data_IF_880776520520
#
_entry.id   IF_880776520520
#
_cell.length_a   1.000
_cell.length_b   1.000
_cell.length_c   1.000
_cell.angle_alpha   90.00
_cell.angle_beta   90.00
_cell.angle_gamma   90.00
#
_symmetry.space_group_name_H-M   'P 1'
#
loop_
_entity.id
_entity.type
_entity.pdbx_description
1 polymer ?
#
# COMPACT_ATOMS: atom_id res chain seq x y z
N UNK A 1 -19.80 -78.65 -25.54
CA UNK A 1 -18.76 -80.27 -25.08
C UNK A 1 -19.28 -81.09 -24.91
N UNK A 2 -20.68 -82.16 -25.31
CA UNK A 2 -21.26 -83.70 -25.29
C UNK A 2 -22.43 -83.65 -26.07
N UNK A 3 -22.02 -83.19 -27.46
CA UNK A 3 -22.63 -83.75 -28.61
C UNK A 3 -22.76 -85.21 -28.89
N UNK A 4 -21.88 -85.54 -28.46
CA UNK A 4 -21.66 -87.56 -28.84
C UNK A 4 -21.79 -88.09 -27.38
N UNK A 5 -22.19 -87.32 -26.41
CA UNK A 5 -22.94 -88.05 -25.72
C UNK A 5 -24.33 -88.03 -25.41
N UNK A 6 -25.42 -87.43 -25.99
CA UNK A 6 -26.69 -86.95 -25.87
C UNK A 6 -26.70 -87.82 -27.39
N UNK A 7 -26.62 -87.99 -28.33
CA UNK A 7 -27.05 -88.45 -29.51
C UNK A 7 -26.44 -89.99 -30.12
N UNK A 8 -25.27 -90.67 -28.96
CA UNK A 8 -24.50 -91.68 -29.63
C UNK A 8 -24.45 -92.67 -28.51
N UNK A 9 -23.39 -92.23 -26.94
CA UNK A 9 -23.05 -93.08 -25.95
C UNK A 9 -25.17 -93.47 -25.53
N UNK A 10 -25.08 -94.50 -25.20
CA UNK A 10 -26.30 -94.96 -24.55
C UNK A 10 -27.54 -95.22 -25.17
N UNK A 11 -27.70 -95.08 -26.44
CA UNK A 11 -28.16 -95.42 -27.98
C UNK A 11 -28.38 -96.69 -27.66
N UNK A 12 -29.54 -97.38 -28.40
CA UNK A 12 -30.08 -98.55 -29.25
C UNK A 12 -28.74 -99.14 -29.91
N UNK A 13 -28.77 -98.05 -30.95
CA UNK A 13 -27.72 -97.84 -32.29
C UNK A 13 -26.34 -98.25 -31.82
N UNK A 14 -25.89 -97.77 -30.52
CA UNK A 14 -24.38 -97.53 -30.21
C UNK A 14 -24.53 -99.15 -29.71
N UNK A 15 -25.53 -99.77 -28.93
CA UNK A 15 -25.18 -101.17 -28.60
C UNK A 15 -24.95 -102.23 -29.43
N UNK A 16 -26.07 -101.76 -30.40
CA UNK A 16 -26.19 -102.95 -31.64
C UNK A 16 -24.63 -102.57 -32.71
N UNK A 17 -24.27 -101.79 -32.58
CA UNK A 17 -23.40 -101.15 -33.71
C UNK A 17 -21.81 -102.33 -33.33
N UNK A 18 -22.06 -102.14 -32.05
CA UNK A 18 -20.81 -103.08 -30.98
C UNK A 18 -21.03 -104.08 -30.89
N UNK A 19 -22.43 -104.67 -30.67
CA UNK A 19 -22.62 -106.15 -30.43
C UNK A 19 -22.08 -106.52 -32.02
N UNK A 20 -22.36 -105.80 -33.23
CA UNK A 20 -22.19 -105.87 -34.92
C UNK A 20 -20.71 -106.11 -34.99
N UNK A 21 -19.70 -105.20 -34.43
CA UNK A 21 -18.50 -105.08 -34.44
C UNK A 21 -17.78 -106.41 -33.57
N UNK A 22 -18.35 -106.79 -32.39
CA UNK A 22 -18.56 -107.98 -31.82
C UNK A 22 -18.47 -108.96 -32.57
N UNK A 23 -19.28 -109.22 -33.39
CA UNK A 23 -19.22 -110.73 -34.19
C UNK A 23 -19.08 -110.71 -35.49
N UNK A 24 -18.39 -109.38 -36.15
CA UNK A 24 -17.20 -109.41 -36.93
C UNK A 24 -16.02 -109.96 -36.44
N UNK A 25 -15.68 -109.33 -35.19
CA UNK A 25 -14.56 -109.37 -34.71
C UNK A 25 -14.26 -111.12 -33.99
N UNK A 26 -15.42 -111.83 -33.69
CA UNK A 26 -15.70 -113.24 -33.26
C UNK A 26 -15.21 -114.10 -34.38
N UNK A 27 -15.18 -113.50 -35.72
CA UNK A 27 -15.21 -114.41 -37.07
C UNK A 27 -16.07 -115.87 -37.15
N UNK A 28 -17.28 -115.97 -36.81
CA UNK A 28 -17.58 -117.08 -36.93
C UNK A 28 -18.41 -117.05 -38.24
N UNK A 29 -18.42 -118.35 -38.55
CA UNK A 29 -19.41 -118.71 -40.02
C UNK A 29 -20.90 -118.90 -40.05
N UNK A 30 -21.46 -117.68 -39.77
CA UNK A 30 -22.27 -117.57 -40.35
C UNK A 30 -23.37 -117.73 -41.46
N UNK A 31 -24.46 -118.19 -41.80
CA UNK A 31 -25.22 -118.78 -42.98
C UNK A 31 -25.63 -116.93 -43.23
N UNK A 32 -25.14 -117.25 -44.52
CA UNK A 32 -25.71 -115.62 -45.89
C UNK A 32 -27.05 -115.30 -45.74
N UNK A 33 -27.07 -114.31 -45.10
CA UNK A 33 -28.33 -113.54 -44.61
C UNK A 33 -28.26 -112.20 -45.65
N UNK A 34 -28.84 -112.23 -46.48
CA UNK A 34 -29.45 -110.91 -46.66
C UNK A 34 -29.96 -109.69 -45.82
N UNK A 35 -30.39 -110.07 -45.17
CA UNK A 35 -31.08 -109.26 -43.98
C UNK A 35 -30.16 -108.54 -43.21
N UNK A 36 -29.13 -109.42 -42.54
CA UNK A 36 -28.10 -108.92 -42.03
C UNK A 36 -27.21 -108.01 -42.57
N UNK A 37 -26.81 -108.27 -43.57
CA UNK A 37 -26.08 -107.02 -44.65
C UNK A 37 -26.77 -105.75 -44.41
N UNK A 38 -28.43 -105.60 -45.14
CA UNK A 38 -28.65 -104.45 -45.45
C UNK A 38 -29.55 -104.17 -43.39
N UNK A 39 -29.36 -104.10 -42.41
CA UNK A 39 -29.60 -103.97 -40.76
C UNK A 39 -28.10 -103.09 -40.94
N UNK A 40 -26.87 -103.77 -41.24
CA UNK A 40 -25.36 -103.42 -41.07
C UNK A 40 -25.02 -102.40 -41.94
N UNK A 41 -25.44 -102.26 -42.94
CA UNK A 41 -25.68 -100.84 -43.80
C UNK A 41 -26.55 -99.88 -43.28
N UNK A 42 -27.60 -100.22 -42.94
CA UNK A 42 -28.42 -98.82 -42.13
C UNK A 42 -28.03 -98.33 -41.00
N UNK A 43 -27.18 -99.12 -40.39
CA UNK A 43 -26.79 -98.37 -39.10
C UNK A 43 -25.69 -98.05 -39.43
N UNK A 44 -24.83 -98.39 -40.32
CA UNK A 44 -23.84 -97.75 -40.46
C UNK A 44 -23.97 -96.29 -41.21
N UNK A 45 -25.05 -96.56 -41.46
CA UNK A 45 -25.16 -95.05 -43.03
C UNK A 45 -25.69 -93.94 -41.65
N UNK A 46 -27.03 -94.49 -40.65
CA UNK A 46 -26.63 -93.53 -39.63
C UNK A 46 -26.04 -93.22 -38.57
N UNK A 47 -24.93 -94.01 -38.28
CA UNK A 47 -23.64 -93.77 -37.42
C UNK A 47 -23.16 -92.53 -38.60
N UNK A 48 -22.60 -92.41 -39.52
CA UNK A 48 -22.31 -91.28 -40.69
C UNK A 48 -23.04 -89.98 -40.69
N UNK A 49 -24.00 -90.35 -40.53
CA UNK A 49 -25.17 -89.39 -41.19
C UNK A 49 -25.04 -88.29 -39.37
N UNK A 50 -25.01 -89.16 -38.53
CA UNK A 50 -24.67 -88.37 -36.81
C UNK A 50 -22.97 -87.60 -37.28
N UNK A 51 -22.53 -88.53 -37.32
CA UNK A 51 -20.68 -88.19 -37.38
C UNK A 51 -20.69 -86.60 -38.14
N UNK A 52 -21.15 -86.80 -39.61
CA UNK A 52 -21.57 -85.68 -40.53
C UNK A 52 -21.87 -84.57 -39.77
N UNK A 53 -23.12 -84.97 -38.94
CA UNK A 53 -24.12 -83.77 -38.26
C UNK A 53 -23.23 -83.02 -37.33
N UNK A 54 -22.55 -83.62 -36.11
CA UNK A 54 -21.61 -83.64 -35.53
C UNK A 54 -20.52 -82.24 -36.46
N UNK A 55 -20.16 -82.72 -37.08
CA UNK A 55 -18.99 -81.79 -38.03
C UNK A 55 -19.56 -80.70 -38.63
N UNK A 56 -20.52 -80.67 -38.86
CA UNK A 56 -21.72 -79.33 -39.87
C UNK A 56 -21.81 -78.56 -38.44
N UNK A 57 -22.34 -79.35 -37.43
CA UNK A 57 -22.66 -78.14 -36.25
C UNK A 57 -21.45 -77.71 -35.77
N UNK A 58 -20.04 -78.75 -35.34
CA UNK A 58 -19.14 -77.91 -34.82
C UNK A 58 -18.47 -76.87 -35.52
N UNK A 59 -18.53 -77.06 -37.16
CA UNK A 59 -17.95 -76.15 -37.81
C UNK A 59 -18.96 -75.21 -37.96
N UNK A 60 -19.51 -74.82 -37.84
CA UNK A 60 -20.90 -73.64 -37.46
C UNK A 60 -20.84 -73.69 -36.40
N UNK A 61 -20.39 -73.56 -35.14
CA UNK A 61 -20.27 -73.05 -34.22
C UNK A 61 -18.56 -72.20 -34.16
N UNK A 62 -17.87 -72.96 -34.50
CA UNK A 62 -16.48 -72.24 -34.50
C UNK A 62 -16.31 -70.98 -35.05
N UNK A 63 -16.96 -71.05 -36.89
CA UNK A 63 -17.31 -69.90 -37.65
C UNK A 63 -18.39 -68.60 -36.81
N UNK A 64 -19.33 -69.14 -36.20
CA UNK A 64 -20.08 -67.89 -35.44
C UNK A 64 -19.38 -67.45 -33.47
N UNK A 65 -18.50 -68.37 -33.57
CA UNK A 65 -17.88 -67.83 -32.21
C UNK A 65 -16.19 -66.79 -33.14
N UNK A 66 -16.24 -67.10 -33.60
CA UNK A 66 -14.90 -66.24 -34.58
C UNK A 66 -15.42 -65.21 -34.84
N UNK A 67 -16.66 -65.13 -35.51
CA UNK A 67 -17.27 -64.07 -36.21
C UNK A 67 -17.59 -62.82 -34.91
N UNK A 68 -18.38 -63.27 -33.79
CA UNK A 68 -18.62 -62.64 -32.84
C UNK A 68 -17.15 -62.22 -31.90
N UNK A 69 -16.24 -63.29 -31.79
CA UNK A 69 -15.53 -62.41 -31.17
C UNK A 69 -14.33 -61.22 -31.96
N UNK A 70 -14.60 -61.28 -33.57
CA UNK A 70 -13.89 -60.39 -34.69
C UNK A 70 -14.70 -59.60 -34.26
N UNK A 71 -16.23 -59.35 -34.25
CA UNK A 71 -17.09 -57.72 -34.23
C UNK A 71 -17.03 -57.09 -33.18
N UNK A 72 -16.35 -58.07 -31.74
CA UNK A 72 -16.29 -57.59 -30.37
C UNK A 72 -15.01 -56.56 -30.87
N UNK A 73 -14.20 -57.02 -31.18
CA UNK A 73 -12.70 -56.67 -30.98
C UNK A 73 -12.70 -55.05 -31.87
N UNK A 74 -13.67 -55.53 -32.75
CA UNK A 74 -13.52 -54.64 -33.85
C UNK A 74 -14.38 -53.30 -33.23
N UNK A 75 -15.04 -53.26 -32.49
CA UNK A 75 -16.34 -52.12 -31.42
C UNK A 75 -14.90 -51.58 -30.43
N UNK A 76 -14.43 -52.66 -29.71
CA UNK A 76 -13.98 -52.17 -28.95
C UNK A 76 -12.55 -50.91 -29.43
N UNK A 77 -12.15 -51.56 -30.19
CA UNK A 77 -10.45 -50.58 -31.12
C UNK A 77 -11.16 -49.61 -32.13
N UNK A 78 -12.48 -49.35 -32.11
CA UNK A 78 -13.37 -48.36 -32.63
C UNK A 78 -13.50 -47.14 -31.38
N UNK A 79 -13.84 -47.68 -30.48
CA UNK A 79 -13.95 -46.97 -29.63
C UNK A 79 -12.89 -46.62 -28.68
N UNK A 80 -11.68 -46.91 -28.69
CA UNK A 80 -10.59 -46.83 -28.35
C UNK A 80 -9.79 -45.68 -28.98
N UNK A 81 -10.07 -45.71 -30.28
CA UNK A 81 -9.60 -44.76 -31.70
C UNK A 81 -10.53 -43.47 -31.20
N UNK A 82 -11.50 -43.21 -31.24
CA UNK A 82 -12.28 -42.22 -30.53
C UNK A 82 -12.32 -41.62 -29.48
N UNK A 83 -11.52 -42.14 -28.31
CA UNK A 83 -11.58 -41.52 -26.94
C UNK A 83 -10.09 -40.84 -27.44
N UNK A 84 -9.21 -41.70 -28.05
CA UNK A 84 -8.00 -40.85 -28.19
C UNK A 84 -7.71 -39.68 -29.23
N UNK A 85 -8.75 -39.90 -30.25
CA UNK A 85 -8.71 -38.82 -31.06
C UNK A 85 -9.44 -37.52 -30.43
N UNK A 86 -10.53 -37.94 -29.15
CA UNK A 86 -11.01 -37.00 -28.20
C UNK A 86 -10.16 -35.88 -27.22
N UNK A 87 -8.88 -37.18 -26.76
CA UNK A 87 -8.19 -37.01 -25.75
C UNK A 87 -7.31 -35.97 -27.05
N UNK A 88 -6.97 -35.91 -27.89
CA UNK A 88 -5.68 -34.99 -28.53
C UNK A 88 -6.81 -33.97 -28.86
N UNK A 89 -7.92 -33.77 -29.40
CA UNK A 89 -8.63 -32.13 -29.67
C UNK A 89 -8.87 -31.71 -28.68
N UNK A 90 -8.84 -32.68 -27.36
CA UNK A 90 -9.14 -31.92 -25.84
C UNK A 90 -8.16 -31.08 -25.06
N UNK A 91 -7.22 -31.39 -25.51
CA UNK A 91 -5.61 -31.21 -25.23
C UNK A 91 -5.04 -29.73 -25.24
N UNK A 92 -5.45 -29.46 -26.48
CA UNK A 92 -4.63 -28.26 -26.66
C UNK A 92 -6.31 -27.03 -26.22
N UNK A 93 -7.11 -27.65 -26.58
CA UNK A 93 -8.48 -26.24 -25.91
C UNK A 93 -8.17 -26.01 -24.34
N UNK A 94 -7.80 -27.15 -23.58
CA UNK A 94 -7.32 -26.93 -21.80
C UNK A 94 -6.06 -26.42 -22.09
N UNK A 95 -5.04 -26.96 -22.95
CA UNK A 95 -3.46 -25.58 -22.64
C UNK A 95 -4.10 -24.19 -23.02
N UNK A 96 -4.83 -23.77 -24.24
CA UNK A 96 -5.39 -22.23 -24.56
C UNK A 96 -6.11 -21.56 -23.43
N UNK A 97 -6.94 -22.51 -23.11
CA UNK A 97 -7.61 -21.76 -21.79
C UNK A 97 -6.84 -21.63 -20.45
N UNK A 98 -6.18 -22.55 -20.07
CA UNK A 98 -5.55 -22.51 -19.27
C UNK A 98 -4.28 -21.07 -19.42
N UNK A 99 -4.06 -20.72 -20.53
CA UNK A 99 -2.93 -20.00 -21.22
C UNK A 99 -3.73 -18.50 -20.99
N UNK A 100 -5.08 -18.39 -21.51
CA UNK A 100 -5.72 -17.10 -21.25
C UNK A 100 -6.36 -17.14 -20.27
N UNK A 101 -6.53 -17.98 -19.34
CA UNK A 101 -6.65 -17.67 -17.29
C UNK A 101 -5.48 -17.41 -16.97
N UNK A 102 -4.35 -17.57 -16.84
CA UNK A 102 -2.94 -17.43 -16.15
C UNK A 102 -2.71 -15.85 -17.02
N UNK A 103 -2.79 -15.56 -18.32
CA UNK A 103 -2.63 -14.41 -18.96
C UNK A 103 -3.50 -12.66 -17.99
N UNK A 104 -4.71 -13.81 -17.92
CA UNK A 104 -5.78 -12.73 -17.35
C UNK A 104 -5.41 -12.43 -16.30
N UNK A 105 -4.94 -13.64 -15.37
CA UNK A 105 -5.09 -13.32 -13.62
C UNK A 105 -3.29 -12.60 -13.59
N UNK A 106 -2.76 -12.79 -14.39
CA UNK A 106 -1.37 -11.93 -14.51
C UNK A 106 -1.56 -10.45 -14.70
N UNK A 107 -2.28 -10.05 -15.64
CA UNK A 107 -2.91 -8.75 -15.96
C UNK A 107 -3.63 -7.72 -15.33
N UNK A 108 -4.13 -8.32 -14.54
CA UNK A 108 -5.32 -8.03 -13.10
C UNK A 108 -4.38 -8.02 -12.37
N UNK A 109 -3.65 -8.87 -11.81
CA UNK A 109 -2.51 -8.59 -10.73
C UNK A 109 -1.57 -7.33 -10.80
N UNK A 110 -1.14 -7.00 -12.11
CA UNK A 110 0.04 -5.78 -12.42
C UNK A 110 -1.21 -4.60 -12.57
N UNK A 111 -2.70 -4.66 -12.85
CA UNK A 111 -3.58 -3.50 -13.14
C UNK A 111 -3.62 -3.40 -11.85
N UNK A 112 -4.18 -4.32 -10.46
CA UNK A 112 -3.99 -4.17 -9.12
C UNK A 112 -2.62 -3.45 -8.48
N UNK A 113 -1.67 -3.98 -8.81
CA UNK A 113 -0.52 -3.54 -8.44
C UNK A 113 -0.30 -1.85 -8.49
N UNK A 114 -0.48 -1.80 -9.90
CA UNK A 114 -0.66 0.00 -10.60
C UNK A 114 -1.52 0.51 -9.82
N UNK A 115 -2.77 0.51 -9.60
CA UNK A 115 -3.72 0.90 -8.97
C UNK A 115 -3.52 1.29 -7.50
N UNK A 116 -2.60 0.18 -7.02
CA UNK A 116 -2.56 0.33 -5.51
C UNK A 116 -1.26 1.36 -5.24
N UNK A 117 -0.32 1.36 -6.30
CA UNK A 117 0.79 2.55 -6.46
C UNK A 117 0.34 3.67 -6.72
N UNK A 118 -0.64 3.75 -7.67
CA UNK A 118 -1.52 5.60 -7.59
C UNK A 118 -2.24 5.96 -6.80
N UNK A 119 -3.14 5.00 -6.20
CA UNK A 119 -3.61 5.46 -5.26
C UNK A 119 -2.82 5.61 -3.97
N UNK A 120 -1.32 5.15 -3.65
CA UNK A 120 -0.72 5.02 -2.49
C UNK A 120 0.01 6.76 -2.73
N UNK A 121 0.29 7.24 -3.75
CA UNK A 121 1.14 7.75 -4.51
C UNK A 121 0.00 9.74 -4.63
N UNK A 122 -1.13 9.17 -5.25
CA UNK A 122 -2.65 10.24 -4.62
C UNK A 122 -2.52 10.43 -2.84
N UNK A 123 -2.55 9.13 -2.14
CA UNK A 123 -2.31 9.25 -0.73
C UNK A 123 -1.38 10.29 -0.35
N UNK A 124 -0.14 10.08 -0.62
CA UNK A 124 0.74 10.81 -0.16
C UNK A 124 0.86 12.62 -0.56
N UNK A 125 0.43 12.45 -1.41
CA UNK A 125 0.07 13.88 -1.92
C UNK A 125 -0.97 14.73 -1.59
N UNK A 126 -2.18 13.80 -1.28
CA UNK A 126 -3.03 14.15 -0.02
C UNK A 126 -2.65 14.69 1.22
N UNK A 127 -1.96 13.82 1.92
CA UNK A 127 -1.20 13.96 3.07
C UNK A 127 -0.31 14.95 3.26
N UNK A 128 0.64 15.49 2.16
CA UNK A 128 1.67 16.72 2.32
C UNK A 128 0.96 17.91 2.17
N UNK A 129 -0.10 17.65 1.52
CA UNK A 129 -1.38 19.07 1.34
C UNK A 129 -1.49 19.58 2.84
N UNK A 130 -1.98 18.49 3.07
CA UNK A 130 -2.62 18.58 4.61
C UNK A 130 -1.61 19.01 5.95
N UNK A 131 -0.86 17.98 5.60
CA UNK A 131 0.52 18.86 6.63
C UNK A 131 0.84 20.34 6.20
N UNK A 132 1.02 20.61 5.19
CA UNK A 132 1.21 22.22 4.59
C UNK A 132 0.22 23.15 5.19
N UNK A 133 -1.06 22.69 5.57
CA UNK A 133 -2.01 23.35 6.26
C UNK A 133 -2.12 23.05 7.51
N UNK A 134 -1.79 21.80 8.32
CA UNK A 134 -2.03 21.60 9.75
C UNK A 134 -0.96 21.37 10.59
N UNK A 135 -0.61 21.02 11.96
CA UNK A 135 0.38 20.78 12.18
C UNK A 135 0.11 19.34 11.86
N UNK A 136 1.43 18.12 12.08
CA UNK A 136 1.02 16.82 11.88
C UNK A 136 0.40 15.84 12.90
N UNK A 137 0.60 16.35 14.11
CA UNK A 137 -0.44 15.47 15.26
C UNK A 137 -1.79 15.75 15.02
N UNK A 138 -2.15 16.94 14.28
CA UNK A 138 -3.44 17.37 14.03
C UNK A 138 -4.10 17.15 12.88
N UNK A 139 -3.43 16.80 11.74
CA UNK A 139 -3.50 16.17 10.79
C UNK A 139 -3.57 14.77 10.75
N UNK A 140 -2.97 13.99 11.33
CA UNK A 140 -3.06 12.34 11.65
C UNK A 140 -4.35 12.06 12.48
N UNK A 141 -4.62 12.82 13.34
CA UNK A 141 -6.07 13.02 13.83
C UNK A 141 -7.29 13.04 13.21
N UNK A 142 -7.56 13.77 12.15
CA UNK A 142 -7.93 14.09 11.48
C UNK A 142 -8.55 13.05 10.27
N UNK A 143 -7.08 12.77 9.71
CA UNK A 143 -7.27 11.41 8.77
C UNK A 143 -7.85 9.97 9.92
N UNK A 144 -7.78 10.10 10.71
CA UNK A 144 -7.86 8.59 11.18
C UNK A 144 -9.69 9.36 11.96
N UNK A 145 -10.40 9.98 11.51
CA UNK A 145 -12.15 10.33 12.06
C UNK A 145 -12.19 10.47 13.43
N UNK A 146 -10.71 10.89 14.64
CA UNK A 146 -10.82 11.00 15.51
C UNK A 146 -11.04 12.30 16.05
N UNK A 147 -12.01 12.67 16.70
CA UNK A 147 -12.24 14.28 17.24
C UNK A 147 -10.60 14.92 17.87
N UNK A 148 -11.25 15.90 17.27
CA UNK A 148 -9.75 17.15 18.12
C UNK A 148 -10.52 18.36 18.79
N UNK A 149 -10.15 17.58 19.72
CA UNK A 149 -10.92 18.80 21.27
C UNK A 149 -9.63 19.45 21.42
N UNK A 150 -9.80 20.52 21.96
CA UNK A 150 -9.15 21.68 22.35
C UNK A 150 -8.29 21.11 23.14
N UNK A 151 -7.17 21.89 23.49
CA UNK A 151 -6.26 21.41 24.29
C UNK A 151 -5.40 22.91 24.96
N UNK A 152 -5.35 22.96 26.51
CA UNK A 152 -5.00 23.76 26.92
C UNK A 152 -3.15 23.68 27.69
N UNK A 153 -2.56 24.42 26.49
CA UNK A 153 -1.00 24.38 27.35
C UNK A 153 -0.81 25.88 28.27
N UNK A 154 -0.04 25.33 29.25
CA UNK A 154 0.52 25.77 30.47
C UNK A 154 1.29 26.71 30.12
N UNK A 155 2.01 26.74 29.07
CA UNK A 155 3.54 27.45 28.95
C UNK A 155 3.87 27.26 27.65
N UNK A 156 3.25 28.38 27.01
CA UNK A 156 4.02 28.66 25.17
C UNK A 156 4.78 30.21 25.26
N UNK A 157 5.60 30.21 24.12
CA UNK A 157 6.31 31.33 23.42
C UNK A 157 5.73 31.67 22.42
N UNK A 158 4.69 32.75 22.55
CA UNK A 158 4.29 33.65 21.08
C UNK A 158 4.83 34.82 20.54
N UNK A 159 5.29 34.55 19.15
CA UNK A 159 6.12 35.98 18.67
C UNK A 159 5.35 36.16 17.74
N UNK A 160 5.15 37.60 17.79
CA UNK A 160 4.67 38.54 16.48
C UNK A 160 5.30 39.67 16.13
N UNK A 161 5.61 39.61 14.47
CA UNK A 161 6.09 40.64 14.00
C UNK A 161 5.17 41.54 13.02
N UNK A 162 5.51 42.90 12.75
CA UNK A 162 4.87 43.67 11.74
C UNK A 162 5.96 44.14 11.02
N UNK A 163 5.26 44.84 10.09
CA UNK A 163 6.35 45.22 8.98
C UNK A 163 6.16 46.89 9.81
N UNK A 164 7.24 47.81 9.37
CA UNK A 164 7.49 49.07 9.89
C UNK A 164 6.78 49.81 8.85
N UNK A 165 6.29 50.74 8.41
CA UNK A 165 5.38 51.41 7.08
C UNK A 165 4.51 50.84 6.08
N UNK A 166 4.42 50.02 6.30
CA UNK A 166 3.51 48.87 5.39
C UNK A 166 2.60 48.85 4.70
N UNK A 167 1.57 50.35 5.04
CA UNK A 167 1.18 50.85 4.82
C UNK A 167 1.21 51.98 3.91
N UNK A 168 2.20 52.54 4.39
CA UNK A 168 2.79 53.86 3.53
C UNK A 168 3.74 52.79 2.15
N UNK A 169 4.36 51.90 2.33
CA UNK A 169 4.82 51.22 1.30
C UNK A 169 3.84 50.90 0.57
N UNK A 170 2.88 49.94 0.87
CA UNK A 170 1.80 49.95 -0.68
C UNK A 170 0.69 51.05 -0.70
N UNK A 171 0.91 52.02 0.01
CA UNK A 171 -0.04 53.28 -1.06
C UNK A 171 0.98 53.49 -1.75
N UNK A 172 2.34 53.97 -2.15
CA UNK A 172 3.27 53.94 -3.09
C UNK A 172 3.49 52.70 -4.13
N UNK A 173 3.26 51.68 -3.86
CA UNK A 173 3.41 50.27 -4.54
C UNK A 173 2.39 50.11 -5.26
N UNK A 174 2.39 49.62 -6.36
CA UNK A 174 1.29 48.55 -7.09
C UNK A 174 0.78 47.71 -6.35
N UNK A 175 -0.52 47.18 -6.29
CA UNK A 175 -0.95 45.71 -5.62
C UNK A 175 -0.03 44.66 -6.55
N UNK A 176 0.58 44.38 -7.42
CA UNK A 176 1.26 43.74 -7.99
C UNK A 176 3.12 43.25 -7.13
N UNK A 177 3.03 44.46 -7.18
CA UNK A 177 4.41 44.95 -6.38
C UNK A 177 4.82 44.50 -4.70
N UNK A 178 3.39 44.84 -4.08
CA UNK A 178 2.99 44.42 -2.81
C UNK A 178 3.01 42.97 -2.63
N UNK A 179 2.43 42.14 -3.91
CA UNK A 179 2.50 40.78 -3.64
C UNK A 179 3.60 39.82 -4.08
N UNK A 180 4.48 40.52 -4.70
CA UNK A 180 5.87 40.25 -4.91
C UNK A 180 6.67 40.15 -3.85
N UNK A 181 7.03 41.71 -3.46
CA UNK A 181 7.86 41.94 -1.92
C UNK A 181 6.95 41.28 -0.47
N UNK A 182 6.00 41.12 -0.57
CA UNK A 182 5.94 40.34 0.44
C UNK A 182 6.13 38.72 0.47
N UNK A 183 5.69 37.91 -0.90
CA UNK A 183 6.18 36.67 -1.19
C UNK A 183 7.42 36.40 -0.78
N UNK A 184 8.18 37.66 -1.60
CA UNK A 184 10.00 37.76 -1.40
C UNK A 184 10.46 37.58 0.35
N UNK A 185 9.58 38.66 0.94
CA UNK A 185 10.44 38.69 2.62
C UNK A 185 9.84 37.18 3.10
N UNK A 186 8.67 37.08 2.78
CA UNK A 186 8.30 35.81 3.79
C UNK A 186 8.85 34.27 3.57
N UNK A 187 9.22 34.02 1.88
CA UNK A 187 10.05 33.15 1.77
C UNK A 187 11.46 33.22 2.66
N UNK A 188 12.29 33.93 2.54
CA UNK A 188 13.36 34.78 3.26
C UNK A 188 13.14 33.63 4.93
N UNK A 189 12.12 34.49 5.33
CA UNK A 189 11.72 34.44 6.91
C UNK A 189 11.21 32.69 6.73
N UNK A 190 10.45 32.38 5.89
CA UNK A 190 10.31 30.23 5.86
C UNK A 190 11.22 29.73 5.92
N UNK A 191 12.16 30.34 5.33
CA UNK A 191 13.52 29.43 4.94
C UNK A 191 14.23 29.11 6.16
N UNK A 192 14.20 30.37 7.10
CA UNK A 192 15.09 30.47 8.45
C UNK A 192 14.63 29.07 9.72
N UNK A 193 12.57 29.42 9.60
CA UNK A 193 12.17 28.89 10.69
C UNK A 193 12.03 27.53 10.68
N UNK A 194 12.72 26.87 9.03
CA UNK A 194 13.01 25.01 9.47
C UNK A 194 14.15 24.86 10.19
N UNK A 195 14.67 25.67 10.82
CA UNK A 195 15.85 25.50 11.73
C UNK A 195 16.00 25.30 13.23
N UNK A 196 14.52 25.64 13.82
CA UNK A 196 13.70 26.07 14.90
C UNK A 196 12.35 25.41 15.21
N UNK A 197 12.14 24.92 16.51
CA UNK A 197 10.92 24.47 16.90
C UNK A 197 9.87 25.42 16.86
N UNK A 198 8.95 26.09 15.70
CA UNK A 198 8.58 26.77 15.62
C UNK A 198 7.32 26.38 15.36
N UNK A 199 6.23 26.62 14.98
CA UNK A 199 4.86 26.88 14.55
C UNK A 199 4.67 27.96 14.23
N UNK A 200 4.51 27.94 12.73
CA UNK A 200 3.33 29.00 12.10
C UNK A 200 2.19 29.40 11.83
N UNK A 201 1.64 30.08 12.74
CA UNK A 201 0.14 30.46 12.96
C UNK A 201 -0.51 31.64 11.91
N UNK A 202 -1.41 30.88 11.15
CA UNK A 202 -1.94 31.74 10.01
C UNK A 202 -2.64 33.25 10.57
N UNK A 203 -2.12 34.43 10.14
CA UNK A 203 -2.80 35.43 10.70
C UNK A 203 -2.99 36.33 9.57
N UNK A 204 -3.83 37.21 9.25
CA UNK A 204 -4.59 38.43 9.25
C UNK A 204 -3.51 39.48 8.57
N UNK A 205 -3.33 39.78 7.83
CA UNK A 205 -2.67 41.12 7.39
C UNK A 205 -1.48 41.01 7.01
N UNK A 206 -0.31 41.68 7.49
CA UNK A 206 1.37 42.00 7.11
C UNK A 206 1.69 41.30 8.99
N UNK A 207 0.86 41.00 9.92
CA UNK A 207 1.71 40.58 10.97
C UNK A 207 1.80 39.06 10.90
N UNK A 208 3.02 38.44 11.22
CA UNK A 208 3.64 37.35 11.13
C UNK A 208 3.39 36.82 12.95
N UNK A 209 3.02 35.82 12.60
CA UNK A 209 2.70 35.06 14.50
C UNK A 209 3.66 33.59 13.88
N UNK A 210 4.35 33.59 14.96
CA UNK A 210 4.92 32.19 15.36
C UNK A 210 4.76 31.98 16.79
N UNK A 211 4.86 30.12 17.00
CA UNK A 211 4.50 29.67 18.36
C UNK A 211 5.30 28.99 18.78
N UNK A 212 6.27 28.45 19.88
CA UNK A 212 6.66 27.53 20.47
C UNK A 212 6.27 26.94 21.49
N UNK A 213 6.64 25.79 22.02
CA UNK A 213 5.40 24.46 22.67
C UNK A 213 4.35 24.27 22.27
N UNK A 214 3.65 24.39 21.31
CA UNK A 214 3.16 23.76 20.50
C UNK A 214 2.95 23.48 19.14
N UNK A 215 2.21 22.31 18.28
CA UNK A 215 1.62 21.44 19.17
C UNK A 215 1.89 20.58 19.55
N UNK A 216 3.54 20.06 19.51
CA UNK A 216 4.16 19.45 20.50
C UNK A 216 4.84 20.40 21.74
N UNK A 217 4.67 19.64 23.11
CA UNK A 217 4.92 20.38 24.27
C UNK A 217 7.02 20.35 23.96
N UNK A 218 7.30 21.64 24.17
CA UNK A 218 8.87 21.65 24.36
C UNK A 218 9.53 21.79 25.67
N UNK A 219 9.15 21.79 26.52
CA UNK A 219 9.08 21.73 27.97
C UNK A 219 9.59 23.57 28.27
N UNK A 220 10.58 23.56 28.66
CA UNK A 220 11.57 24.53 29.13
C UNK A 220 11.67 25.30 27.88
N UNK A 221 12.13 25.09 26.23
CA UNK A 221 12.77 25.34 25.60
C UNK A 221 12.20 26.54 24.33
N UNK A 222 10.96 26.22 24.71
CA UNK A 222 9.76 27.70 23.57
C UNK A 222 10.67 29.12 24.01
N UNK A 223 10.90 29.54 24.72
CA UNK A 223 11.26 30.96 25.25
C UNK A 223 12.61 30.93 24.36
N UNK A 224 13.45 30.18 24.34
CA UNK A 224 14.59 30.38 23.75
C UNK A 224 14.74 29.99 22.71
N UNK A 225 13.84 29.04 21.77
CA UNK A 225 13.93 28.62 20.49
C UNK A 225 13.46 29.69 19.59
N UNK A 226 12.37 30.47 20.41
CA UNK A 226 11.76 31.89 19.66
C UNK A 226 12.58 33.52 19.74
N UNK A 227 13.63 33.24 21.50
CA UNK A 227 14.28 34.17 21.26
C UNK A 227 15.71 33.88 19.93
N UNK A 228 15.68 32.63 19.89
CA UNK A 228 17.03 32.85 18.89
C UNK A 228 16.31 32.55 16.99
N UNK A 229 15.80 32.34 16.82
CA UNK A 229 14.65 32.81 15.64
C UNK A 229 14.37 34.25 15.73
N UNK A 230 14.18 34.66 17.01
CA UNK A 230 14.03 36.45 16.52
C UNK A 230 15.20 37.14 16.11
N UNK A 231 16.50 36.65 16.75
CA UNK A 231 17.74 37.51 16.57
C UNK A 231 17.80 36.76 14.96
N UNK A 232 17.89 35.46 14.25
CA UNK A 232 18.22 35.26 13.24
C UNK A 232 17.27 36.11 12.07
N UNK A 233 16.11 35.91 12.57
CA UNK A 233 14.95 36.88 11.34
C UNK A 233 15.56 38.33 11.44
N UNK A 234 15.93 38.88 12.48
CA UNK A 234 16.77 40.79 12.51
C UNK A 234 17.13 40.56 11.81
N UNK A 235 18.29 39.32 11.94
CA UNK A 235 19.43 40.10 10.80
C UNK A 235 19.21 39.95 9.88
N UNK A 236 18.51 38.66 8.88
CA UNK A 236 18.44 38.54 8.06
C UNK A 236 17.69 39.69 7.40
N UNK A 237 16.29 39.83 7.66
CA UNK A 237 15.62 40.89 7.44
C UNK A 237 16.15 42.26 7.05
N UNK A 238 17.43 42.75 8.25
CA UNK A 238 17.60 43.95 8.13
C UNK A 238 18.88 44.09 7.01
N UNK A 239 19.48 42.23 6.13
CA UNK A 239 20.52 42.85 5.63
C UNK A 239 19.43 42.78 3.89
N UNK A 240 18.28 42.43 4.15
CA UNK A 240 17.26 42.36 2.68
C UNK A 240 16.97 43.73 2.15
N UNK A 241 16.73 43.73 0.92
CA UNK A 241 15.84 45.10 0.66
C UNK A 241 14.51 45.13 -0.18
N UNK A 242 13.96 46.27 -0.26
CA UNK A 242 12.62 45.99 -0.60
C UNK A 242 12.75 46.22 -2.18
N UNK A 243 12.27 44.78 -2.55
CA UNK A 243 12.69 44.08 -4.48
C UNK A 243 12.69 45.92 -5.60
N UNK A 244 11.45 46.57 -5.43
CA UNK A 244 11.02 47.74 -6.34
C UNK A 244 11.90 49.18 -5.60
N UNK A 245 11.68 49.21 -4.48
CA UNK A 245 12.27 50.69 -3.72
C UNK A 245 13.71 50.52 -3.52
N UNK A 246 14.61 50.99 -4.38
CA UNK A 246 16.01 50.83 -3.99
C UNK A 246 16.52 51.79 -3.03
N UNK A 247 17.76 51.34 -2.00
CA UNK A 247 17.97 51.36 -0.93
C UNK A 247 16.88 51.51 0.27
N UNK A 248 16.31 51.13 0.13
CA UNK A 248 15.07 50.79 1.80
C UNK A 248 14.81 49.20 1.78
N UNK A 249 16.00 49.41 3.15
CA UNK A 249 15.62 48.15 3.68
C UNK A 249 14.38 47.64 4.92
N UNK A 250 13.92 46.52 4.65
CA UNK A 250 12.81 46.01 5.38
C UNK A 250 13.33 46.28 7.10
N UNK A 251 12.42 47.19 7.75
CA UNK A 251 12.08 47.20 9.36
C UNK A 251 10.93 46.61 9.44
N UNK A 252 11.44 45.18 10.59
CA UNK A 252 9.90 45.08 11.06
C UNK A 252 10.40 45.25 12.93
N UNK A 253 9.32 45.36 13.78
CA UNK A 253 9.14 44.89 15.20
C UNK A 253 8.74 43.57 15.48
N UNK A 254 9.08 43.35 16.74
CA UNK A 254 8.97 42.02 17.12
C UNK A 254 8.20 41.78 18.47
N UNK A 255 7.52 41.49 19.09
CA UNK A 255 7.15 41.24 20.34
C UNK A 255 6.78 39.88 20.70
N UNK A 256 7.21 39.58 21.53
CA UNK A 256 7.35 38.07 22.46
C UNK A 256 6.37 38.24 23.97
N UNK A 257 6.01 37.27 23.90
CA UNK A 257 5.40 36.75 25.50
C UNK A 257 4.86 35.56 25.48
N UNK A 258 5.39 34.93 26.88
CA UNK A 258 5.08 33.41 27.51
C UNK A 258 3.96 33.72 27.99
N UNK A 259 3.01 32.69 28.06
CA UNK A 259 2.00 32.28 28.91
C UNK A 259 1.20 31.04 28.25
N UNK A 260 0.34 31.04 29.40
CA UNK A 260 -0.77 29.85 28.79
C UNK A 260 -2.05 30.12 27.45
N UNK A 261 -1.72 29.26 26.94
CA UNK A 261 -2.99 29.18 25.79
C UNK A 261 -3.78 28.00 25.59
N UNK A 262 -5.07 28.18 25.46
CA UNK A 262 -6.36 27.07 24.65
C UNK A 262 -5.94 26.94 23.04
N UNK A 263 -5.28 25.62 22.85
CA UNK A 263 -5.36 25.48 20.79
C UNK A 263 -6.28 24.59 20.86
N UNK A 264 -6.66 24.79 19.42
CA UNK A 264 -7.75 23.67 18.63
C UNK A 264 -7.78 24.08 17.96
N UNK A 265 -8.82 23.30 16.71
CA UNK A 265 -9.24 23.15 15.09
C UNK A 265 -11.12 24.17 15.42
N UNK A 266 -10.43 25.02 14.42
CA UNK A 266 -11.96 25.99 13.90
C UNK A 266 -12.16 25.82 12.66
N UNK A 267 -13.41 25.68 12.79
CA UNK A 267 -14.41 25.11 11.04
C UNK A 267 -14.19 23.83 10.65
N UNK A 268 -15.11 23.57 9.90
CA UNK A 268 -15.32 22.12 9.47
C UNK A 268 -15.05 22.16 7.74
N UNK A 269 -15.16 22.86 7.09
CA UNK A 269 -14.95 22.94 6.09
C UNK A 269 -13.53 23.81 5.14
N UNK A 270 -12.82 24.70 5.85
CA UNK A 270 -11.51 24.93 6.00
C UNK A 270 -11.07 24.75 7.56
N UNK A 271 -10.45 23.75 8.33
CA UNK A 271 -9.93 23.56 9.15
C UNK A 271 -8.67 24.49 9.60
N UNK A 272 -8.73 25.51 10.61
CA UNK A 272 -7.48 26.28 11.46
C UNK A 272 -7.17 25.59 12.51
N UNK A 273 -5.81 25.49 12.70
CA UNK A 273 -5.10 25.63 14.20
C UNK A 273 -4.76 26.61 14.87
N UNK A 274 -5.97 27.20 15.25
CA UNK A 274 -5.94 28.73 16.08
C UNK A 274 -5.58 28.39 17.80
N UNK A 275 -5.06 29.59 18.46
CA UNK A 275 -4.86 30.24 19.28
C UNK A 275 -5.56 30.91 19.75
N UNK A 276 -6.25 31.02 21.37
CA UNK A 276 -7.25 31.91 22.12
C UNK A 276 -6.04 31.70 23.36
N UNK A 277 -6.32 33.10 24.31
CA UNK A 277 -6.21 33.23 25.16
C UNK A 277 -5.07 34.47 25.06
N UNK A 278 -5.26 34.86 26.80
CA UNK A 278 -4.59 36.55 27.10
C UNK A 278 -3.07 36.50 26.48
N UNK A 279 -2.54 35.47 26.29
CA UNK A 279 -1.19 35.68 26.14
C UNK A 279 -1.03 36.01 24.57
N UNK A 280 -1.57 35.55 23.57
CA UNK A 280 -1.36 36.56 22.07
C UNK A 280 -1.78 37.68 22.16
N UNK A 281 -2.76 38.11 22.65
CA UNK A 281 -3.18 39.43 23.04
C UNK A 281 -1.70 40.59 23.44
N UNK A 282 -1.30 39.81 24.42
CA UNK A 282 -0.18 40.16 25.34
C UNK A 282 1.05 40.49 24.08
N UNK A 283 1.29 39.35 23.51
CA UNK A 283 2.44 39.51 22.63
C UNK A 283 2.28 40.47 21.61
N UNK A 284 0.62 40.34 20.89
CA UNK A 284 0.77 41.56 19.88
C UNK A 284 0.88 43.14 20.51
N UNK A 285 0.02 43.03 21.79
CA UNK A 285 0.95 44.26 22.51
C UNK A 285 2.33 44.75 22.56
N UNK A 286 3.34 43.61 22.69
CA UNK A 286 4.66 43.60 22.78
C UNK A 286 5.13 44.21 21.05
N UNK A 287 4.54 43.90 20.66
CA UNK A 287 5.12 44.09 18.92
C UNK A 287 4.94 45.68 19.01
N UNK A 288 3.45 45.87 19.11
CA UNK A 288 2.81 47.12 18.33
C UNK A 288 3.48 48.49 19.12
N UNK A 289 4.31 48.02 20.95
CA UNK A 289 4.90 49.04 21.60
C UNK A 289 6.54 48.97 21.29
N UNK A 290 6.72 47.82 20.27
CA UNK A 290 8.44 47.50 19.83
C UNK A 290 8.57 48.96 19.52
N UNK A 291 9.96 49.10 19.00
CA UNK A 291 10.76 49.67 18.75
C UNK A 291 11.39 49.42 16.96
N UNK A 292 11.36 49.88 15.84
CA UNK A 292 11.75 49.40 14.46
C UNK A 292 13.15 48.76 14.62
N UNK A 293 12.83 47.25 14.17
CA UNK A 293 14.64 46.35 14.46
C UNK A 293 14.85 46.28 15.80
N UNK A 294 13.57 46.32 16.60
CA UNK A 294 14.24 45.99 18.06
C UNK A 294 13.28 44.85 18.26
N UNK A 295 13.78 43.71 19.12
CA UNK A 295 13.00 42.68 19.99
C UNK A 295 12.55 42.68 21.44
N UNK A 296 10.89 42.96 21.38
CA UNK A 296 10.22 43.78 22.69
C UNK A 296 9.52 41.92 23.35
N UNK A 297 9.99 41.73 24.61
CA UNK A 297 9.85 40.72 24.85
C UNK A 297 8.95 41.48 26.97
N UNK A 298 8.20 40.39 26.85
CA UNK A 298 7.88 40.56 28.14
C UNK A 298 8.27 39.75 29.53
N UNK A 299 7.51 40.07 30.36
CA UNK A 299 8.35 40.12 31.84
C UNK A 299 7.96 38.59 31.97
N UNK A 300 7.54 37.41 31.86
CA UNK A 300 7.13 36.63 31.99
C UNK A 300 8.26 35.68 30.48
N UNK A 301 8.42 36.08 29.51
CA UNK A 301 9.55 35.42 28.60
C UNK A 301 10.89 35.89 29.28
N UNK A 302 10.80 36.99 29.70
CA UNK A 302 12.39 37.41 30.59
C UNK A 302 12.47 35.86 31.60
N UNK A 303 11.63 35.98 32.03
CA UNK A 303 11.65 35.08 33.67
C UNK A 303 11.96 33.64 32.78
N UNK A 304 11.78 32.97 31.60
CA UNK A 304 11.84 31.76 31.44
C UNK A 304 13.37 31.69 30.59
N UNK A 305 13.75 32.90 29.73
CA UNK A 305 15.02 33.22 29.32
C UNK A 305 16.30 33.52 30.63
N UNK A 306 15.84 33.38 31.90
CA UNK A 306 16.46 33.29 32.65
C UNK A 306 17.67 31.85 32.85
N UNK A 307 16.50 31.27 32.51
CA UNK A 307 17.84 30.25 32.67
C UNK A 307 18.66 29.38 31.49
N UNK A 308 18.33 30.51 30.17
CA UNK A 308 19.34 30.09 29.32
C UNK A 308 20.16 31.71 29.45
N UNK A 309 21.95 31.33 30.24
CA UNK A 309 22.48 32.36 30.33
C UNK A 309 23.21 33.32 29.15
N UNK A 310 22.88 32.44 28.09
CA UNK A 310 23.48 32.93 26.61
C UNK A 310 22.94 34.59 26.03
N UNK A 311 21.87 34.96 26.42
CA UNK A 311 20.64 35.68 26.35
C UNK A 311 20.85 37.32 26.96
N UNK A 312 21.77 38.35 26.61
CA UNK A 312 21.55 39.25 26.94
C UNK A 312 20.14 39.91 27.10
N UNK A 313 19.91 40.69 27.74
CA UNK A 313 18.30 41.45 28.21
C UNK A 313 18.29 42.61 28.57
N UNK A 314 18.04 44.00 28.50
CA UNK A 314 18.24 45.29 29.04
C UNK A 314 16.82 45.71 28.77
N UNK A 315 16.44 46.43 30.37
CA UNK A 315 15.43 46.46 30.98
C UNK A 315 15.66 48.85 29.76
N UNK A 316 14.44 48.37 29.03
CA UNK A 316 13.61 49.65 28.85
C UNK A 316 12.75 50.52 29.99
N UNK A 317 13.49 51.73 30.19
CA UNK A 317 12.65 52.25 31.34
C UNK A 317 10.92 52.88 31.32
N UNK A 318 10.51 52.67 32.60
CA UNK A 318 9.40 52.82 32.74
C UNK A 318 8.42 53.46 32.34
N UNK A 319 8.28 53.11 30.99
CA UNK A 319 6.82 52.89 30.25
C UNK A 319 5.76 52.30 30.23
N UNK A 320 4.65 52.09 31.64
CA UNK A 320 3.88 51.60 31.42
C UNK A 320 3.92 49.76 31.92
N UNK A 321 4.42 49.46 33.45
CA UNK A 321 4.46 48.26 33.77
C UNK A 321 4.71 47.17 32.93
N UNK A 322 5.75 47.55 31.79
CA UNK A 322 6.16 46.12 31.24
C UNK A 322 7.73 46.17 30.99
N UNK A 323 8.57 45.28 32.13
CA UNK A 323 10.11 45.46 31.24
C UNK A 323 10.30 44.98 30.14
N UNK A 324 10.94 45.81 29.13
CA UNK A 324 11.04 45.69 27.98
C UNK A 324 12.74 45.19 28.22
N UNK A 325 12.58 44.13 27.29
CA UNK A 325 14.54 43.56 27.28
C UNK A 325 13.91 43.31 25.48
N UNK A 326 15.35 43.97 25.30
CA UNK A 326 16.32 43.91 23.84
C UNK A 326 17.35 42.89 24.10
N UNK A 327 17.21 41.56 23.15
CA UNK A 327 17.71 40.38 23.17
C UNK A 327 19.49 40.91 21.84
N UNK A 328 20.71 41.34 22.60
CA UNK A 328 21.74 41.26 21.41
C UNK A 328 22.12 39.99 21.77
N UNK A 329 23.17 39.70 20.57
CA UNK A 329 24.07 38.50 20.51
C UNK A 329 25.01 38.91 21.20
N UNK A 330 25.76 37.81 22.19
CA UNK A 330 26.21 38.09 22.87
C UNK A 330 28.13 39.08 22.43
N UNK A 331 28.42 39.79 24.01
CA UNK A 331 29.55 40.80 23.24
C UNK A 331 30.80 40.37 22.71
N UNK A 332 31.12 38.50 22.79
CA UNK A 332 31.87 37.41 21.83
C UNK A 332 31.57 37.64 20.59
N UNK A 333 30.36 37.03 20.21
CA UNK A 333 29.77 37.08 18.63
C UNK A 333 30.56 38.64 17.94
N UNK A 334 29.82 39.86 18.58
CA UNK A 334 30.54 40.84 17.52
C UNK A 334 32.24 41.38 16.72
N UNK A 335 32.86 40.22 18.06
CA UNK A 335 34.37 40.01 17.67
C UNK A 335 34.63 38.85 16.93
N UNK A 336 33.45 37.73 16.64
CA UNK A 336 33.87 36.50 15.85
C UNK A 336 33.61 36.99 14.63
N UNK A 337 32.74 37.84 14.41
CA UNK A 337 32.31 38.13 12.67
C UNK A 337 32.84 38.56 11.98
N UNK A 338 34.02 39.18 12.54
CA UNK A 338 35.34 39.85 12.02
C UNK A 338 36.27 38.84 11.74
N UNK A 339 36.37 37.45 12.34
CA UNK A 339 37.42 36.45 12.65
C UNK A 339 37.58 35.29 11.82
N UNK A 340 35.98 34.69 11.68
CA UNK A 340 36.16 33.17 11.06
C UNK A 340 34.65 32.74 10.45
N UNK A 341 35.00 32.83 9.21
CA UNK A 341 33.08 31.68 8.80
C UNK A 341 32.59 30.73 9.55
N UNK A 342 32.94 30.26 10.17
CA UNK A 342 32.41 29.05 11.08
C UNK A 342 31.43 28.95 12.25
N UNK A 343 30.53 29.68 12.36
CA UNK A 343 29.34 29.52 13.10
C UNK A 343 28.38 28.44 12.12
N UNK A 344 29.04 27.54 12.22
CA UNK A 344 28.14 26.21 11.62
C UNK A 344 27.42 25.84 12.84
N UNK A 345 26.24 26.20 13.22
CA UNK A 345 25.24 25.27 14.26
C UNK A 345 25.31 24.02 13.83
N UNK A 346 25.87 22.91 14.67
CA UNK A 346 25.60 21.46 14.20
C UNK A 346 24.10 20.83 14.73
N UNK A 347 23.37 20.94 13.84
CA UNK A 347 22.46 20.01 13.88
C UNK A 347 22.54 18.70 14.71
N UNK A 348 21.59 18.48 16.18
CA UNK A 348 21.44 17.22 17.00
C UNK A 348 21.22 16.31 16.01
N UNK A 349 21.93 15.36 15.90
CA UNK A 349 22.04 14.16 14.66
C UNK A 349 20.83 13.58 15.54
N UNK A 350 19.35 13.16 14.65
CA UNK A 350 18.29 12.87 14.80
C UNK A 350 19.05 11.35 14.70
N UNK A 351 18.62 10.50 15.79
CA UNK A 351 18.84 9.32 15.93
C UNK A 351 18.43 8.23 15.20
N UNK A 352 18.83 8.09 13.82
CA UNK A 352 18.30 7.03 12.98
C UNK A 352 19.11 5.66 13.96
N UNK A 353 18.06 5.11 14.73
CA UNK A 353 18.11 3.95 15.52
C UNK A 353 16.47 3.42 15.65
N UNK A 354 16.05 3.04 14.72
CA UNK A 354 14.71 2.37 14.94
C UNK A 354 14.39 2.19 13.72
N UNK A 355 15.07 1.21 12.26
CA UNK A 355 14.55 0.67 11.16
C UNK A 355 16.05 -0.10 10.88
N UNK A 356 15.42 -1.72 11.41
CA UNK A 356 15.76 -2.46 11.54
C UNK A 356 14.75 -3.85 12.36
N UNK A 357 14.12 -4.59 11.62
CA UNK A 357 13.28 -5.76 11.66
C UNK A 357 11.84 -4.93 10.75
N UNK A 358 11.82 -5.40 10.16
CA UNK A 358 11.17 -7.12 10.12
C UNK A 358 11.44 -7.20 8.07
N UNK A 359 11.38 -8.43 7.98
CA UNK A 359 11.40 -9.51 6.68
C UNK A 359 10.18 -8.87 5.77
#
# INVERSE_FOLDING_TARGET
MNLLDERYTYTSLATELDSMRKQISVNNATSASVVAGLVWFDNMTSYINILKTIQDTLAKEIVVSLNNNLSLHERDVRISIFLVVGAIVMFPVIVLLVYRLNKKLQSFANSLTNKTHDLEQERKRTEQLLYQMLPVSIAKRMMNDTPIEPEYFESVTVYFSDIVGFTTICSKSSPMQVIYMLNDLYSVIDERIEKFDVYKVETIGDAYMMVSGLPVRNTDQHASEIALMSLDILEIVSQSQIPHIPGEKWQIRIGINTGSVVAGVVGTKMPRYCLFGNTVNVASRMESTSEPGMIHISQSTKIDLKQHPDFMVEQRGKRSNVDVLVIGPPKEAQLFSLLSPRYIYRPKKINLLTMNYIV
#
